data_IF_802237101932
#
_entry.id   IF_802237101932
#
_cell.length_a   1.000
_cell.length_b   1.000
_cell.length_c   1.000
_cell.angle_alpha   90.00
_cell.angle_beta   90.00
_cell.angle_gamma   90.00
#
_symmetry.space_group_name_H-M   'P 1'
#
loop_
_entity.id
_entity.type
_entity.pdbx_description
1 polymer ?
#
# COMPACT_ATOMS: atom_id res chain seq x y z
N UNK A 1 37.50 -4.32 -0.94
CA UNK A 1 36.36 -4.08 0.08
C UNK A 1 35.77 -2.86 -0.02
N UNK A 2 36.65 -1.49 -0.40
CA UNK A 2 35.90 -0.29 -0.83
C UNK A 2 34.74 0.36 -1.97
N UNK A 3 35.12 -1.10 -2.98
CA UNK A 3 34.71 -0.74 -4.14
C UNK A 3 33.12 -1.74 -4.74
N UNK A 4 33.29 -2.34 -3.73
CA UNK A 4 32.31 -3.61 -3.20
C UNK A 4 31.14 -2.87 -2.63
N UNK A 5 31.65 -2.43 -1.37
CA UNK A 5 30.80 -1.02 -0.26
C UNK A 5 30.01 -0.26 -1.24
N UNK A 6 30.81 0.47 -2.10
CA UNK A 6 30.25 1.55 -2.26
C UNK A 6 29.17 1.73 -3.72
N UNK A 7 29.36 0.05 -3.88
CA UNK A 7 28.50 -0.41 -5.50
C UNK A 7 27.17 -0.51 -4.40
N UNK A 8 27.07 -1.39 -2.81
CA UNK A 8 26.14 -1.57 -2.17
C UNK A 8 25.49 -0.17 -1.96
N UNK A 9 25.85 0.36 -1.60
CA UNK A 9 25.77 1.69 -0.61
C UNK A 9 24.93 2.54 -2.07
N UNK A 10 25.60 2.98 -3.41
CA UNK A 10 24.86 3.22 -4.29
C UNK A 10 24.03 2.48 -5.03
N UNK A 11 23.63 1.44 -4.88
CA UNK A 11 22.34 0.58 -5.24
C UNK A 11 21.32 1.24 -5.32
N UNK A 12 20.45 1.32 -5.79
CA UNK A 12 18.98 1.19 -6.22
C UNK A 12 18.08 1.29 -5.02
N UNK A 13 17.90 -0.15 -4.72
CA UNK A 13 17.47 -0.39 -3.31
C UNK A 13 17.84 -0.05 -1.88
N UNK A 14 18.87 -0.15 -1.99
CA UNK A 14 19.74 0.88 -0.81
C UNK A 14 19.31 1.77 -0.59
N UNK A 15 19.47 2.69 -1.78
CA UNK A 15 19.19 4.48 -2.00
C UNK A 15 17.50 4.68 -1.93
N UNK A 16 16.66 4.24 -2.28
CA UNK A 16 15.48 3.60 -2.18
C UNK A 16 14.66 3.97 -0.31
N UNK A 17 15.63 2.85 0.55
CA UNK A 17 15.66 2.72 1.47
C UNK A 17 15.91 3.80 2.45
N UNK A 18 17.16 4.33 2.58
CA UNK A 18 17.36 5.61 3.00
C UNK A 18 16.24 6.79 2.76
N UNK A 19 15.54 6.78 1.02
CA UNK A 19 14.97 7.78 1.01
C UNK A 19 13.87 7.69 1.33
N UNK A 20 13.41 6.25 1.86
CA UNK A 20 11.92 6.36 2.54
C UNK A 20 11.87 6.75 4.27
N UNK A 21 13.06 6.25 4.56
CA UNK A 21 13.11 6.78 5.82
C UNK A 21 13.83 8.58 6.07
N UNK A 22 14.23 8.73 5.01
CA UNK A 22 14.26 10.28 5.18
C UNK A 22 13.28 10.71 4.87
N UNK A 23 12.64 10.86 3.68
CA UNK A 23 11.03 11.41 3.54
C UNK A 23 9.74 10.83 3.62
N UNK A 24 9.37 9.71 3.44
CA UNK A 24 8.10 9.07 3.52
C UNK A 24 7.73 8.42 5.20
N UNK A 25 8.46 9.27 6.17
CA UNK A 25 7.87 8.67 7.49
C UNK A 25 6.34 8.38 7.58
N UNK A 26 5.26 8.99 7.71
CA UNK A 26 3.93 8.36 7.58
C UNK A 26 4.04 7.01 6.76
N UNK A 27 4.19 6.61 5.63
CA UNK A 27 4.33 5.06 5.23
C UNK A 27 5.48 4.29 6.23
N UNK A 28 6.11 4.99 6.56
CA UNK A 28 6.60 3.57 7.28
C UNK A 28 6.17 3.35 8.92
N UNK A 29 5.17 4.39 9.54
CA UNK A 29 4.64 4.97 10.67
C UNK A 29 3.40 3.66 10.41
N UNK A 30 3.05 3.36 9.12
CA UNK A 30 2.17 2.36 8.77
C UNK A 30 2.93 0.79 9.06
N UNK A 31 4.05 0.60 7.87
CA UNK A 31 4.78 -0.49 8.27
C UNK A 31 4.99 -0.72 9.48
N UNK A 32 5.59 -0.23 10.77
CA UNK A 32 5.84 -0.21 11.90
C UNK A 32 4.98 -0.43 12.76
N UNK A 33 3.27 0.00 12.64
CA UNK A 33 2.39 0.03 12.83
C UNK A 33 1.80 -1.84 12.79
N UNK A 34 1.82 -2.32 11.50
CA UNK A 34 1.57 -3.14 11.81
C UNK A 34 2.53 -4.39 12.10
N UNK A 35 3.84 -4.49 12.34
CA UNK A 35 4.52 -4.69 13.26
C UNK A 35 4.64 -5.06 14.42
N UNK A 36 4.05 -4.26 15.12
CA UNK A 36 3.61 -3.81 16.23
C UNK A 36 2.29 -4.79 16.52
N UNK A 37 1.62 -4.28 15.85
CA UNK A 37 0.11 -5.30 15.89
C UNK A 37 0.55 -6.92 15.61
N UNK A 38 1.40 -7.50 15.04
CA UNK A 38 1.32 -8.58 14.65
C UNK A 38 1.98 -8.85 15.82
N UNK A 39 3.35 -8.67 16.21
CA UNK A 39 4.82 -8.71 17.69
C UNK A 39 3.81 -9.10 18.68
N UNK A 40 2.58 -8.57 18.85
CA UNK A 40 2.11 -8.35 20.35
C UNK A 40 2.64 -7.51 21.15
N UNK A 41 3.45 -6.58 20.94
CA UNK A 41 4.02 -5.36 21.16
C UNK A 41 3.30 -4.11 21.39
N UNK A 42 2.07 -4.72 20.85
CA UNK A 42 0.59 -3.54 20.54
C UNK A 42 -0.63 -4.36 19.96
N UNK A 43 -1.70 -3.39 20.90
CA UNK A 43 -2.91 -4.30 20.37
C UNK A 43 -3.23 -5.78 21.10
N UNK A 44 -2.37 -6.09 21.98
CA UNK A 44 -2.26 -7.50 22.41
C UNK A 44 -3.21 -8.28 22.82
N UNK A 45 -3.66 -7.25 24.04
CA UNK A 45 -5.41 -6.91 24.98
C UNK A 45 -6.23 -7.04 24.15
N UNK A 46 -6.37 -6.40 22.77
CA UNK A 46 -7.48 -6.46 22.02
C UNK A 46 -7.31 -7.57 20.97
N UNK A 47 -6.47 -8.49 20.96
CA UNK A 47 -6.68 -9.72 20.10
C UNK A 47 -5.76 -9.08 18.98
N UNK A 48 -5.21 -8.48 18.47
CA UNK A 48 -4.64 -7.53 17.41
C UNK A 48 -3.93 -8.83 16.53
N UNK A 49 -2.73 -9.05 17.77
CA UNK A 49 -2.04 -10.60 16.56
C UNK A 49 -2.84 -11.94 15.94
N UNK A 50 -3.73 -12.09 16.98
CA UNK A 50 -4.60 -13.48 16.81
C UNK A 50 -5.24 -13.00 15.27
N UNK A 51 -5.94 -12.12 15.27
CA UNK A 51 -6.46 -11.60 13.81
C UNK A 51 -5.64 -11.66 11.84
N UNK A 52 -3.66 -11.48 12.82
CA UNK A 52 -2.97 -11.60 11.18
C UNK A 52 -2.17 -13.02 11.40
N UNK A 53 -2.18 -13.73 12.76
CA UNK A 53 -1.37 -14.85 12.70
C UNK A 53 -1.89 -16.48 13.19
N UNK A 54 -3.67 -16.07 13.20
CA UNK A 54 -4.72 -17.33 12.93
C UNK A 54 -5.53 -16.77 12.40
N UNK A 55 -5.78 -16.34 10.95
CA UNK A 55 -6.90 -15.95 10.27
C UNK A 55 -8.25 -16.76 10.31
N UNK A 56 -9.23 -16.01 10.32
CA UNK A 56 -10.38 -16.64 10.42
C UNK A 56 -11.17 -16.62 9.42
N UNK A 57 -11.69 -17.84 8.42
CA UNK A 57 -13.03 -17.46 7.49
C UNK A 57 -13.91 -18.51 7.48
N UNK A 58 -14.86 -18.02 7.79
CA UNK A 58 -16.61 -19.16 7.24
C UNK A 58 -16.22 -20.23 8.74
N UNK A 59 -15.75 -19.83 10.19
CA UNK A 59 -15.83 -20.35 11.10
C UNK A 59 -14.51 -21.05 11.23
N UNK A 60 -13.31 -21.45 10.43
CA UNK A 60 -12.05 -21.94 10.02
C UNK A 60 -10.92 -21.57 9.91
N UNK A 61 -9.77 -21.56 10.25
CA UNK A 61 -8.11 -20.95 10.36
C UNK A 61 -7.99 -22.35 9.22
N UNK A 62 -7.28 -22.26 8.10
CA UNK A 62 -7.11 -22.70 6.54
C UNK A 62 -6.21 -22.13 5.78
N UNK A 63 -5.78 -23.09 5.28
CA UNK A 63 -5.30 -22.57 3.86
C UNK A 63 -6.06 -21.39 2.80
N UNK A 64 -7.50 -21.35 3.10
CA UNK A 64 -8.18 -20.53 2.58
C UNK A 64 -8.34 -19.25 3.56
N UNK A 65 -7.81 -19.18 4.46
CA UNK A 65 -7.94 -17.82 5.25
C UNK A 65 -6.66 -17.28 5.07
N UNK A 66 -5.57 -17.88 4.76
CA UNK A 66 -4.22 -17.41 4.92
C UNK A 66 -4.02 -16.92 3.21
N UNK A 67 -5.40 -17.87 2.46
CA UNK A 67 -4.49 -17.02 0.93
C UNK A 67 -5.22 -15.89 0.80
N UNK A 68 -6.53 -15.80 1.69
CA UNK A 68 -7.26 -14.15 1.61
C UNK A 68 -6.39 -13.06 2.27
N UNK A 69 -5.85 -13.48 3.05
CA UNK A 69 -4.47 -12.26 3.99
C UNK A 69 -3.42 -12.08 3.03
N UNK A 70 -2.90 -13.25 2.05
CA UNK A 70 -1.96 -12.89 1.26
C UNK A 70 -2.29 -12.07 0.28
N UNK A 71 -3.36 -12.76 -0.08
CA UNK A 71 -3.74 -11.93 -1.29
C UNK A 71 -4.12 -10.23 -0.89
N UNK A 72 -4.48 -10.06 0.23
CA UNK A 72 -4.38 -8.39 0.96
C UNK A 72 -3.69 -8.18 1.44
N UNK A 73 -2.75 -8.65 1.80
CA UNK A 73 -1.12 -8.45 1.78
C UNK A 73 -0.67 -7.96 0.64
N UNK A 74 -0.47 -8.35 -0.81
CA UNK A 74 0.07 -8.45 -1.70
C UNK A 74 -0.66 -6.83 -2.47
N UNK A 75 -2.42 -6.58 -2.01
CA UNK A 75 -3.33 -5.50 -1.96
C UNK A 75 -2.33 -3.98 -1.14
N UNK A 76 -1.89 -4.39 -0.07
CA UNK A 76 -1.11 -3.47 0.34
C UNK A 76 0.50 -3.10 0.18
N UNK A 77 0.93 -4.07 -0.10
CA UNK A 77 2.08 -4.06 -0.76
C UNK A 77 2.46 -3.51 -2.46
N UNK A 78 1.09 -3.31 -3.19
CA UNK A 78 0.96 -2.62 -4.18
C UNK A 78 0.67 -1.31 -4.16
N UNK A 79 -0.01 -1.03 -3.30
CA UNK A 79 -0.53 0.24 -2.45
C UNK A 79 0.67 1.34 -2.27
N UNK A 80 1.20 0.31 -1.50
CA UNK A 80 3.04 1.12 -1.15
C UNK A 80 3.73 1.49 -2.70
N UNK A 81 3.78 0.65 -3.30
CA UNK A 81 4.76 0.90 -4.57
C UNK A 81 4.33 1.83 -5.67
N UNK A 82 2.64 1.59 -5.20
CA UNK A 82 2.21 2.75 -6.44
C UNK A 82 2.27 4.00 -5.55
N UNK A 83 1.97 4.14 -4.42
CA UNK A 83 1.93 5.73 -3.47
C UNK A 83 3.38 6.25 -3.48
N UNK A 84 4.55 5.25 -3.24
CA UNK A 84 5.65 5.31 -3.18
C UNK A 84 6.35 6.01 -4.60
N UNK A 85 6.00 5.33 -5.59
CA UNK A 85 6.09 5.46 -7.41
C UNK A 85 5.61 6.76 -7.15
N UNK A 86 4.69 7.38 -6.74
CA UNK A 86 3.89 8.60 -7.28
C UNK A 86 4.61 9.90 -6.78
N UNK A 87 4.97 9.76 -5.81
CA UNK A 87 6.02 10.58 -4.60
C UNK A 87 7.42 10.92 -4.88
N UNK A 88 8.03 9.64 -5.28
CA UNK A 88 9.40 9.67 -5.44
C UNK A 88 10.26 9.57 -6.57
N UNK A 89 9.27 9.00 -7.49
CA UNK A 89 10.26 8.51 -8.90
C UNK A 89 10.86 9.51 -9.42
N UNK A 90 10.27 10.96 -9.66
CA UNK A 90 11.19 12.03 -9.96
C UNK A 90 12.60 12.03 -9.23
N UNK A 91 12.91 12.03 -7.95
CA UNK A 91 14.41 12.12 -7.91
C UNK A 91 15.43 10.83 -8.17
N UNK A 92 14.85 10.10 -9.53
CA UNK A 92 15.30 9.30 -9.77
C UNK A 92 15.25 9.17 -11.47
N UNK A 93 15.58 10.39 -12.43
CA UNK A 93 15.20 10.45 -13.72
C UNK A 93 15.59 9.16 -14.26
N UNK A 94 16.98 8.41 -13.84
CA UNK A 94 17.06 7.15 -14.88
C UNK A 94 16.07 6.27 -15.27
N UNK A 95 15.30 6.08 -14.14
CA UNK A 95 14.05 5.25 -14.27
C UNK A 95 12.91 5.36 -15.84
N UNK A 96 13.14 6.65 -16.51
CA UNK A 96 12.37 7.04 -17.72
C UNK A 96 13.46 6.32 -18.73
N UNK A 97 14.39 6.25 -18.80
CA UNK A 97 15.23 5.80 -20.03
C UNK A 97 15.18 4.43 -19.84
N UNK A 98 14.63 3.50 -18.59
CA UNK A 98 14.05 1.87 -19.01
C UNK A 98 12.89 1.55 -19.57
N UNK A 99 13.03 0.41 -19.88
CA UNK A 99 11.65 -0.28 -20.63
C UNK A 99 10.82 -0.49 -19.29
N UNK A 100 9.84 0.03 -19.21
CA UNK A 100 8.73 -0.75 -17.59
C UNK A 100 9.12 -0.12 -16.20
N UNK A 101 9.50 0.89 -16.56
CA UNK A 101 9.99 2.00 -15.35
C UNK A 101 9.60 1.30 -13.93
N UNK A 102 8.26 1.38 -13.62
CA UNK A 102 7.06 0.95 -12.55
C UNK A 102 7.66 -0.42 -12.30
N UNK A 103 7.76 -1.65 -12.91
CA UNK A 103 7.95 -2.70 -12.59
C UNK A 103 10.01 -2.66 -11.97
N UNK A 104 10.62 -2.03 -12.42
CA UNK A 104 11.80 -1.91 -12.35
C UNK A 104 11.83 -1.15 -10.59
N UNK A 105 10.99 -0.12 -10.15
CA UNK A 105 10.63 0.33 -9.35
C UNK A 105 10.44 -0.68 -8.33
N UNK A 106 9.24 -1.11 -8.30
CA UNK A 106 9.18 -2.12 -7.42
C UNK A 106 9.91 -3.40 -7.14
N UNK A 107 10.56 -4.05 -8.10
CA UNK A 107 11.24 -5.01 -8.04
C UNK A 107 12.92 -4.48 -6.93
N UNK A 108 13.23 -3.03 -7.17
CA UNK A 108 14.13 -2.12 -6.44
C UNK A 108 13.52 -1.88 -4.83
N UNK A 109 12.49 -1.50 -5.03
CA UNK A 109 11.89 -0.94 -4.18
C UNK A 109 11.00 -2.24 -2.60
N UNK A 110 11.96 -3.47 -2.94
CA UNK A 110 11.12 -4.68 -2.45
C UNK A 110 11.94 -4.69 -0.90
N UNK A 111 12.65 -4.22 -0.37
CA UNK A 111 13.66 -4.08 1.00
C UNK A 111 12.90 -4.22 2.68
N UNK A 112 11.76 -3.41 2.26
CA UNK A 112 10.85 -3.07 3.16
C UNK A 112 9.81 -4.00 3.48
N UNK A 113 8.92 -4.53 2.15
CA UNK A 113 8.08 -4.53 1.96
C UNK A 113 8.17 -6.41 2.37
N UNK A 114 9.61 -7.15 1.27
CA UNK A 114 9.89 -7.97 2.17
C UNK A 114 10.28 -8.38 3.30
N UNK A 115 11.34 -7.50 3.78
CA UNK A 115 11.68 -7.70 5.53
C UNK A 115 10.72 -7.93 6.13
N UNK A 116 9.20 -7.14 5.57
CA UNK A 116 7.86 -7.16 6.52
C UNK A 116 7.46 -8.37 6.51
N UNK A 117 7.42 -9.06 5.02
CA UNK A 117 7.06 -10.06 4.71
C UNK A 117 7.71 -11.31 5.49
N UNK A 118 8.63 -11.75 5.15
CA UNK A 118 9.82 -12.56 6.17
C UNK A 118 9.08 -12.53 7.32
N UNK A 119 9.62 -11.35 7.90
CA UNK A 119 8.98 -11.09 9.70
C UNK A 119 7.61 -11.77 9.92
N UNK A 120 6.63 -11.23 9.11
CA UNK A 120 5.21 -11.84 9.60
C UNK A 120 5.22 -13.31 8.73
N UNK A 121 5.67 -13.82 8.00
CA UNK A 121 5.59 -15.46 7.83
C UNK A 121 6.34 -16.27 9.21
N UNK A 122 7.39 -15.64 9.57
CA UNK A 122 8.07 -16.11 10.80
C UNK A 122 7.27 -16.15 12.15
N UNK A 123 6.27 -14.53 12.45
CA UNK A 123 5.46 -14.71 12.93
C UNK A 123 4.34 -15.75 13.36
N UNK A 124 3.83 -16.26 12.16
CA UNK A 124 3.21 -17.12 11.90
C UNK A 124 2.94 -18.26 12.36
N UNK A 125 4.39 -18.67 11.40
CA UNK A 125 5.09 -19.92 11.74
C UNK A 125 5.32 -20.26 13.26
N UNK A 126 6.05 -19.13 13.77
CA UNK A 126 6.11 -19.58 15.69
C UNK A 126 4.77 -19.56 15.98
N UNK A 127 3.73 -18.37 15.79
CA UNK A 127 2.86 -19.23 16.81
C UNK A 127 1.60 -20.12 16.72
N UNK A 128 1.80 -20.29 15.25
CA UNK A 128 1.05 -22.06 14.97
C UNK A 128 1.84 -23.19 15.66
N UNK A 129 3.01 -22.91 15.15
CA UNK A 129 3.78 -24.37 16.41
C UNK A 129 3.77 -24.27 17.78
N UNK A 130 3.83 -22.85 18.19
CA UNK A 130 3.69 -22.30 20.05
C UNK A 130 2.87 -23.07 20.60
N UNK A 131 1.31 -21.91 20.01
CA UNK A 131 0.41 -21.95 20.51
C UNK A 131 -0.81 -22.34 19.84
N UNK A 132 -0.93 -22.74 18.65
CA UNK A 132 -2.14 -23.85 17.80
C UNK A 132 -1.48 -25.37 17.89
N UNK A 133 -0.35 -25.54 18.60
CA UNK A 133 0.00 -26.66 18.30
C UNK A 133 -0.16 -27.60 17.41
N UNK A 134 -0.08 -26.92 16.32
CA UNK A 134 -0.20 -27.48 14.97
C UNK A 134 1.48 -28.21 14.31
N UNK A 135 1.07 -29.43 13.74
CA UNK A 135 1.74 -30.25 13.17
C UNK A 135 2.73 -29.46 11.72
N UNK A 136 3.76 -29.78 11.75
CA UNK A 136 4.93 -28.82 10.87
C UNK A 136 4.15 -28.84 9.18
N UNK A 137 3.26 -30.34 9.17
CA UNK A 137 2.77 -29.94 7.73
C UNK A 137 2.10 -29.05 7.72
N UNK A 138 0.72 -28.14 8.83
CA UNK A 138 0.08 -27.92 8.76
C UNK A 138 0.15 -26.24 8.07
N UNK A 139 1.60 -26.20 9.59
CA UNK A 139 2.01 -25.26 9.44
C UNK A 139 2.40 -24.24 7.80
N UNK A 140 3.60 -25.47 7.28
CA UNK A 140 3.95 -25.68 6.06
C UNK A 140 2.49 -25.29 5.01
N UNK A 141 1.15 -25.68 5.06
CA UNK A 141 0.21 -25.84 4.49
C UNK A 141 -0.26 -23.92 4.53
N UNK A 142 -0.28 -23.48 5.85
CA UNK A 142 -0.83 -22.10 6.02
C UNK A 142 0.36 -21.26 5.27
N UNK A 143 1.48 -21.76 5.44
CA UNK A 143 2.89 -20.76 4.58
C UNK A 143 2.07 -20.68 3.55
N UNK A 144 2.42 -21.85 2.86
CA UNK A 144 1.99 -21.71 1.18
C UNK A 144 0.69 -21.12 0.73
N UNK A 145 -0.61 -21.25 1.61
CA UNK A 145 -1.48 -20.67 1.43
C UNK A 145 -1.65 -18.45 1.26
N UNK A 146 -0.91 -18.44 2.37
CA UNK A 146 -0.23 -16.86 2.46
C UNK A 146 0.81 -16.76 0.84
N UNK A 147 1.67 -17.40 0.33
CA UNK A 147 2.27 -17.42 -0.51
C UNK A 147 1.92 -17.44 -1.75
N UNK A 148 1.01 -18.36 -1.84
CA UNK A 148 -0.04 -18.14 -2.88
C UNK A 148 -1.30 -17.53 -3.20
N UNK A 149 -1.85 -16.61 -2.01
CA UNK A 149 -2.60 -15.46 -2.69
C UNK A 149 -1.85 -14.43 -2.46
N UNK A 150 -0.44 -14.39 -1.92
CA UNK A 150 -0.08 -12.77 -1.94
C UNK A 150 0.37 -13.29 -4.21
N UNK A 151 1.30 -14.19 -4.57
CA UNK A 151 1.62 -14.88 -5.47
C UNK A 151 0.70 -14.45 -6.84
N UNK A 152 -0.48 -14.93 -6.43
CA UNK A 152 -1.78 -15.01 -7.40
C UNK A 152 -2.09 -13.22 -7.70
N UNK A 153 -2.09 -12.83 -6.62
CA UNK A 153 -2.44 -11.30 -6.57
C UNK A 153 -1.89 -10.29 -7.13
N UNK A 154 -0.61 -10.56 -6.92
CA UNK A 154 0.90 -10.39 -7.71
C UNK A 154 0.57 -10.38 -9.14
N UNK A 155 0.12 -11.81 -9.48
CA UNK A 155 0.24 -11.97 -11.20
C UNK A 155 -0.78 -11.31 -11.89
N UNK A 156 -1.67 -11.08 -11.10
CA UNK A 156 -2.84 -10.65 -11.18
C UNK A 156 -2.37 -8.84 -11.67
N UNK A 157 -1.48 -8.27 -11.31
CA UNK A 157 -1.23 -7.09 -10.86
C UNK A 157 -0.24 -7.07 -12.40
N UNK A 158 0.64 -7.81 -12.36
CA UNK A 158 1.21 -8.15 -13.58
C UNK A 158 1.08 -8.06 -14.96
N UNK A 159 -0.22 -8.93 -14.77
CA UNK A 159 -0.93 -8.85 -15.91
C UNK A 159 -1.92 -7.33 -16.43
N UNK A 160 -2.42 -6.95 -15.27
CA UNK A 160 -2.90 -5.49 -15.46
C UNK A 160 -1.84 -4.44 -15.97
N UNK A 161 -0.63 -4.58 -15.32
CA UNK A 161 0.29 -3.61 -15.34
C UNK A 161 0.79 -3.96 -16.99
N UNK A 162 0.86 -4.77 -17.21
CA UNK A 162 1.24 -5.47 -18.44
C UNK A 162 0.67 -4.56 -19.88
N UNK A 163 -1.06 -4.86 -19.46
CA UNK A 163 -2.10 -4.11 -20.63
C UNK A 163 -2.09 -2.60 -20.49
N UNK A 164 -1.78 -1.90 -19.09
CA UNK A 164 -2.13 -0.63 -19.03
C UNK A 164 -0.56 0.37 -19.31
N UNK A 165 0.34 -0.15 -19.00
CA UNK A 165 1.71 0.01 -18.97
C UNK A 165 1.96 0.29 -20.22
N UNK A 166 1.78 1.19 -21.01
CA UNK A 166 2.22 1.41 -22.26
C UNK A 166 3.60 2.24 -22.42
N UNK A 167 4.36 1.36 -22.87
CA UNK A 167 6.05 1.75 -23.31
C UNK A 167 6.49 3.12 -24.37
N UNK A 168 7.83 3.56 -24.14
CA UNK A 168 8.11 4.99 -24.62
C UNK A 168 7.64 5.19 -26.34
N UNK A 169 7.89 3.99 -26.66
CA UNK A 169 7.11 3.37 -28.20
C UNK A 169 5.92 3.62 -28.87
N UNK A 170 4.75 3.94 -27.33
CA UNK A 170 3.24 3.96 -27.87
C UNK A 170 2.95 5.64 -27.67
N UNK A 171 4.34 6.16 -26.98
CA UNK A 171 3.87 7.76 -27.73
C UNK A 171 5.03 8.37 -28.27
N UNK A 172 6.16 8.03 -28.78
CA UNK A 172 6.54 8.47 -29.92
C UNK A 172 5.92 8.52 -31.27
N UNK A 173 4.90 7.75 -31.64
CA UNK A 173 3.65 7.60 -32.58
C UNK A 173 2.86 8.37 -32.64
N UNK A 174 2.49 8.84 -31.59
CA UNK A 174 1.49 9.67 -30.94
C UNK A 174 1.89 11.24 -30.97
N UNK A 175 2.06 11.53 -31.45
CA UNK A 175 2.25 13.45 -31.29
C UNK A 175 0.64 13.61 -31.82
N UNK A 176 -0.08 13.92 -30.91
CA UNK A 176 -1.31 14.73 -31.35
C UNK A 176 -1.51 15.10 -29.99
N UNK A 177 -1.73 16.81 -29.77
CA UNK A 177 -1.83 17.79 -28.89
C UNK A 177 -2.87 17.76 -28.17
N UNK A 178 -2.99 17.22 -26.93
CA UNK A 178 -4.16 17.19 -25.76
C UNK A 178 -4.04 17.74 -25.07
N UNK A 179 -5.60 18.35 -24.90
CA UNK A 179 -5.44 20.14 -24.39
C UNK A 179 -5.10 19.98 -23.06
N UNK A 180 -4.59 21.29 -22.86
CA UNK A 180 -3.94 21.49 -21.63
C UNK A 180 -4.76 21.49 -20.17
N UNK A 181 -5.49 20.31 -19.75
CA UNK A 181 -6.32 20.17 -18.48
C UNK A 181 -5.68 20.95 -17.16
N UNK A 182 -5.95 21.75 -16.99
CA UNK A 182 -5.69 22.39 -15.42
C UNK A 182 -4.71 22.67 -15.09
N UNK A 183 -3.33 23.52 -15.66
CA UNK A 183 -1.93 23.71 -15.01
C UNK A 183 -1.86 24.27 -13.95
N UNK A 184 -3.34 25.32 -13.51
CA UNK A 184 -3.29 26.69 -12.44
C UNK A 184 -4.08 26.14 -11.28
N UNK A 185 -4.95 25.39 -10.47
CA UNK A 185 -5.97 24.97 -9.63
C UNK A 185 -5.38 24.62 -8.30
N UNK A 186 -4.06 24.15 -8.43
CA UNK A 186 -3.73 23.32 -7.27
C UNK A 186 -2.53 24.28 -7.11
N UNK A 187 -3.04 25.03 -5.59
CA UNK A 187 -1.84 25.77 -4.41
C UNK A 187 -0.68 25.21 -4.67
N UNK A 188 0.76 25.94 -4.31
CA UNK A 188 1.78 24.87 -4.05
C UNK A 188 2.62 23.90 -4.93
N UNK A 189 1.95 23.22 -6.27
CA UNK A 189 2.95 22.42 -7.40
C UNK A 189 4.13 22.79 -7.67
N UNK A 190 5.08 22.91 -7.47
CA UNK A 190 6.61 23.18 -7.50
C UNK A 190 6.49 22.27 -8.78
N UNK A 191 6.71 23.42 -9.89
CA UNK A 191 7.19 22.32 -10.94
C UNK A 191 8.35 21.80 -10.75
N UNK A 192 8.58 20.77 -10.63
CA UNK A 192 9.81 20.24 -10.46
C UNK A 192 10.47 20.43 -11.76
N UNK A 193 11.39 21.04 -11.57
CA UNK A 193 12.25 21.23 -12.55
C UNK A 193 13.25 19.87 -12.70
N UNK A 194 13.01 19.59 -13.77
CA UNK A 194 13.34 18.48 -14.58
C UNK A 194 14.70 18.72 -14.46
N UNK A 195 15.30 19.67 -15.58
CA UNK A 195 16.38 20.12 -15.96
C UNK A 195 17.52 20.89 -14.73
N UNK A 196 17.23 21.19 -13.76
CA UNK A 196 17.95 21.20 -12.33
C UNK A 196 18.23 19.55 -11.81
N UNK A 197 17.50 18.92 -11.75
CA UNK A 197 17.33 17.69 -10.74
C UNK A 197 17.88 16.45 -12.37
N UNK A 198 18.27 16.78 -13.36
CA UNK A 198 18.86 15.89 -14.26
C UNK A 198 20.15 16.07 -13.80
N UNK A 199 20.89 16.84 -13.82
CA UNK A 199 22.30 17.77 -13.23
C UNK A 199 22.48 16.53 -12.00
N UNK A 200 24.41 15.78 -12.52
CA UNK A 200 24.85 14.77 -11.27
C UNK A 200 24.96 15.50 -9.97
N UNK A 201 24.61 16.63 -9.73
CA UNK A 201 25.13 17.36 -8.49
C UNK A 201 24.03 17.37 -8.03
N UNK A 202 22.66 17.32 -8.39
CA UNK A 202 21.06 17.49 -7.51
C UNK A 202 20.08 16.09 -7.91
N UNK A 203 20.49 15.00 -8.30
CA UNK A 203 20.09 13.64 -9.12
C UNK A 203 20.70 12.72 -7.55
N UNK A 204 20.03 12.08 -6.91
CA UNK A 204 19.88 11.02 -6.17
C UNK A 204 21.21 9.90 -6.89
N UNK A 205 22.82 10.02 -6.07
CA UNK A 205 24.09 9.08 -7.11
C UNK A 205 23.10 7.77 -7.27
N UNK A 206 22.26 7.03 -8.16
CA UNK A 206 22.51 5.50 -8.28
C UNK A 206 23.75 5.32 -8.92
N UNK A 207 24.27 4.19 -8.94
CA UNK A 207 25.32 3.57 -10.35
C UNK A 207 24.65 1.90 -10.47
N UNK A 208 23.96 1.08 -9.53
CA UNK A 208 23.50 -0.10 -10.24
C UNK A 208 21.78 -0.45 -9.66
N UNK A 209 21.28 -0.89 -10.64
CA UNK A 209 19.87 -1.12 -10.48
C UNK A 209 19.41 -2.72 -10.58
N UNK A 210 18.54 -3.56 -10.03
CA UNK A 210 18.17 -4.84 -10.33
C UNK A 210 17.24 -4.58 -11.82
N UNK A 211 17.53 -5.64 -12.24
CA UNK A 211 16.33 -6.01 -13.47
C UNK A 211 15.57 -6.84 -13.12
N UNK A 212 14.77 -7.18 -14.41
CA UNK A 212 13.32 -8.37 -13.82
C UNK A 212 13.70 -9.57 -13.91
N UNK A 213 15.01 -9.87 -13.86
CA UNK A 213 15.86 -11.06 -13.22
C UNK A 213 16.56 -10.86 -12.47
N UNK A 214 16.39 -9.96 -11.51
CA UNK A 214 17.63 -9.42 -10.15
C UNK A 214 18.49 -9.93 -10.13
N UNK A 215 19.12 -9.49 -11.69
CA UNK A 215 20.61 -9.29 -12.03
C UNK A 215 20.91 -7.74 -11.84
N UNK A 216 22.31 -7.06 -11.04
CA UNK A 216 22.37 -6.02 -11.12
C UNK A 216 23.00 -5.38 -12.55
N UNK A 217 22.53 -4.17 -12.82
CA UNK A 217 22.77 -3.59 -13.97
C UNK A 217 23.20 -2.14 -13.58
N UNK A 218 24.06 -1.49 -14.83
CA UNK A 218 24.77 -0.29 -14.67
C UNK A 218 23.57 0.49 -14.82
N UNK A 219 23.32 1.65 -14.02
CA UNK A 219 22.61 3.20 -14.52
C UNK A 219 23.28 3.94 -15.72
N UNK A 220 22.55 4.85 -16.45
CA UNK A 220 22.48 5.19 -17.78
C UNK A 220 22.33 6.75 -17.83
N UNK A 221 23.24 7.45 -17.99
CA UNK A 221 22.51 8.94 -17.72
C UNK A 221 21.58 9.13 -18.78
N UNK A 222 20.62 10.12 -18.55
CA UNK A 222 19.36 10.50 -19.09
C UNK A 222 19.51 12.35 -19.20
N UNK A 223 21.05 12.98 -19.16
CA UNK A 223 21.02 13.79 -19.64
C UNK A 223 20.70 14.31 -21.00
N UNK A 224 20.47 13.23 -21.72
CA UNK A 224 19.90 13.66 -23.31
C UNK A 224 18.60 13.83 -23.73
N UNK A 225 17.54 13.23 -22.62
CA UNK A 225 16.40 13.29 -22.83
C UNK A 225 15.85 14.74 -22.81
N UNK A 226 14.39 14.74 -23.02
CA UNK A 226 14.03 16.41 -23.23
C UNK A 226 13.10 16.03 -21.75
N UNK A 227 13.00 16.97 -20.99
CA UNK A 227 12.40 17.04 -19.90
C UNK A 227 10.99 16.21 -19.68
N UNK A 228 10.08 17.08 -20.81
CA UNK A 228 8.70 16.95 -21.32
C UNK A 228 8.00 15.50 -21.29
N UNK A 229 9.48 14.92 -21.54
CA UNK A 229 9.14 13.59 -21.68
C UNK A 229 9.08 12.62 -20.41
N UNK A 230 10.27 12.59 -19.87
CA UNK A 230 10.07 12.59 -18.69
C UNK A 230 9.19 12.65 -17.41
N UNK A 231 8.46 13.88 -17.83
CA UNK A 231 7.13 14.01 -16.90
C UNK A 231 5.93 13.54 -17.64
N UNK A 232 5.90 13.56 -18.57
CA UNK A 232 4.79 12.31 -19.27
C UNK A 232 4.77 10.78 -19.00
N UNK A 233 6.44 10.35 -18.69
CA UNK A 233 6.27 9.17 -17.82
C UNK A 233 6.09 9.40 -16.82
N UNK A 234 6.33 9.76 -16.20
CA UNK A 234 6.08 9.79 -14.66
C UNK A 234 4.48 10.48 -14.51
N UNK A 235 3.53 11.12 -15.02
CA UNK A 235 2.44 11.42 -15.19
C UNK A 235 1.36 9.97 -15.47
N UNK A 236 1.66 9.23 -16.24
CA UNK A 236 1.21 8.16 -17.00
C UNK A 236 0.45 6.90 -15.43
N UNK A 237 1.46 6.97 -14.94
CA UNK A 237 1.23 5.96 -13.90
C UNK A 237 0.28 6.39 -12.50
N UNK A 238 0.26 8.33 -12.61
CA UNK A 238 -1.18 8.46 -12.24
C UNK A 238 -2.43 7.99 -11.77
N UNK A 239 -2.43 7.86 -13.06
CA UNK A 239 -3.83 7.28 -13.68
C UNK A 239 -4.22 5.70 -13.10
N UNK A 240 -3.18 5.08 -13.17
CA UNK A 240 -3.18 3.50 -12.80
C UNK A 240 -3.35 3.44 -11.18
N UNK A 241 -2.79 4.54 -10.37
CA UNK A 241 -2.82 5.01 -9.15
C UNK A 241 -4.15 5.18 -8.49
N UNK A 242 -4.66 6.02 -9.39
CA UNK A 242 -6.08 6.03 -9.69
C UNK A 242 -6.72 4.70 -9.54
N UNK A 243 -6.95 4.75 -10.43
CA UNK A 243 -7.85 3.05 -10.98
C UNK A 243 -7.51 2.26 -9.91
N UNK A 244 -6.53 2.37 -9.28
CA UNK A 244 -6.39 1.03 -8.26
C UNK A 244 -7.00 1.38 -6.94
N UNK A 245 -7.03 2.89 -6.44
CA UNK A 245 -7.65 3.36 -5.29
C UNK A 245 -9.29 3.22 -5.35
N UNK A 246 -9.79 3.72 -6.56
CA UNK A 246 -11.15 3.62 -6.97
C UNK A 246 -11.94 2.34 -6.64
N UNK A 247 -11.10 0.81 -7.10
CA UNK A 247 -11.12 -0.41 -7.28
C UNK A 247 -11.23 -1.06 -6.08
N UNK A 248 -9.81 -0.39 -5.46
CA UNK A 248 -10.05 -1.22 -3.53
C UNK A 248 -11.07 -0.53 -3.05
N UNK A 249 -11.57 0.94 -3.14
CA UNK A 249 -12.71 1.39 -2.23
C UNK A 249 -13.65 0.48 -2.29
N UNK A 250 -14.25 0.36 -4.20
CA UNK A 250 -15.22 -0.28 -4.77
C UNK A 250 -15.66 -1.67 -3.97
N UNK A 251 -14.04 -2.39 -4.33
CA UNK A 251 -13.92 -4.12 -3.52
C UNK A 251 -14.37 -3.64 -1.85
N UNK A 252 -14.71 -3.16 -1.32
CA UNK A 252 -14.43 -2.68 0.24
C UNK A 252 -15.87 -2.32 0.67
N UNK A 253 -16.09 -1.56 0.07
CA UNK A 253 -17.76 -1.27 -0.26
C UNK A 253 -18.63 -2.02 -0.34
N UNK A 254 -18.70 -2.80 -1.74
CA UNK A 254 -18.91 -4.32 -1.96
C UNK A 254 -18.97 -5.12 -1.14
N UNK A 255 -17.81 -5.59 -0.32
CA UNK A 255 -17.79 -6.56 0.31
C UNK A 255 -18.14 -6.18 2.11
N UNK A 256 -18.42 -4.85 2.54
CA UNK A 256 -19.85 -4.19 3.43
C UNK A 256 -21.32 -4.04 2.65
N UNK A 257 -21.26 -4.30 1.51
CA UNK A 257 -23.08 -4.37 1.49
C UNK A 257 -23.20 -6.08 1.07
N UNK A 258 -22.14 -6.66 0.88
CA UNK A 258 -22.69 -8.17 1.30
C UNK A 258 -22.38 -8.79 2.27
N UNK A 259 -21.85 -8.00 3.48
CA UNK A 259 -21.67 -8.70 4.74
C UNK A 259 -22.82 -9.94 5.29
N UNK A 260 -23.97 -9.62 4.84
CA UNK A 260 -24.94 -10.86 5.32
C UNK A 260 -24.85 -12.21 4.91
N UNK A 261 -24.15 -12.21 4.02
CA UNK A 261 -23.90 -13.46 3.01
C UNK A 261 -22.08 -14.09 3.62
N UNK A 262 -22.50 -15.25 4.24
CA UNK A 262 -21.01 -15.47 4.69
C UNK A 262 -19.55 -15.46 4.33
N UNK A 263 -20.07 -15.81 2.91
CA UNK A 263 -18.48 -15.96 1.93
C UNK A 263 -18.01 -14.06 1.91
N UNK A 264 -18.63 -13.24 2.20
CA UNK A 264 -17.83 -12.06 2.02
C UNK A 264 -17.38 -11.52 3.68
N UNK A 265 -17.26 -12.17 4.36
CA UNK A 265 -16.71 -11.77 5.38
C UNK A 265 -15.35 -12.36 5.57
N UNK A 266 -14.70 -11.78 5.17
CA UNK A 266 -13.32 -12.00 4.88
C UNK A 266 -12.35 -11.74 6.25
N UNK A 267 -11.54 -12.69 6.28
CA UNK A 267 -10.65 -12.58 7.57
C UNK A 267 -10.29 -10.80 7.93
N UNK A 268 -10.23 -11.01 9.16
CA UNK A 268 -10.32 -9.32 9.66
C UNK A 268 -8.95 -8.54 10.06
N UNK A 269 -8.05 -9.65 9.78
CA UNK A 269 -6.30 -8.89 9.42
C UNK A 269 -6.52 -8.77 7.92
N UNK A 270 -7.37 -9.17 6.98
CA UNK A 270 -7.41 -8.77 5.37
C UNK A 270 -7.97 -7.43 5.04
N UNK A 271 -9.04 -6.86 6.18
CA UNK A 271 -9.74 -5.94 5.56
C UNK A 271 -8.79 -5.17 6.44
N UNK A 272 -7.90 -4.92 7.28
CA UNK A 272 -7.27 -4.14 7.59
C UNK A 272 -5.98 -3.78 6.47
N UNK A 273 -5.70 -4.63 6.10
CA UNK A 273 -4.34 -4.70 4.90
C UNK A 273 -5.55 -3.72 3.81
N UNK A 274 -6.72 -4.02 3.47
CA UNK A 274 -7.18 -3.32 2.27
C UNK A 274 -7.42 -1.68 3.00
N UNK A 275 -7.70 -1.78 3.98
CA UNK A 275 -8.58 -0.20 4.79
C UNK A 275 -6.59 0.37 4.50
N UNK A 276 -5.60 -0.22 5.26
CA UNK A 276 -4.45 0.86 5.31
C UNK A 276 -3.73 0.92 3.56
N UNK A 277 -4.02 0.03 2.34
CA UNK A 277 -3.91 0.12 1.17
C UNK A 277 -4.80 1.46 0.94
N UNK A 278 -6.15 1.74 1.06
CA UNK A 278 -6.95 2.50 1.02
C UNK A 278 -5.95 3.97 1.88
N UNK A 279 -6.16 4.27 3.14
CA UNK A 279 -4.80 5.43 3.25
C UNK A 279 -3.92 5.34 2.95
N UNK A 280 -2.85 4.62 2.77
CA UNK A 280 -1.58 4.92 2.24
C UNK A 280 -1.58 5.43 1.11
N UNK A 281 -2.87 4.58 -0.21
CA UNK A 281 -2.90 5.56 -1.57
C UNK A 281 -3.41 6.70 -0.92
N UNK A 282 -4.71 6.76 -0.26
CA UNK A 282 -5.01 8.10 -0.33
C UNK A 282 -3.99 9.28 0.64
N UNK A 283 -3.05 9.32 1.61
CA UNK A 283 -1.86 9.79 1.77
C UNK A 283 -1.05 10.42 0.51
N UNK A 284 -0.51 9.53 -0.20
CA UNK A 284 0.01 9.90 -1.73
C UNK A 284 -0.51 10.56 -2.43
N UNK A 285 -1.62 10.24 -2.75
CA UNK A 285 -2.99 10.95 -3.36
C UNK A 285 -2.59 13.02 -2.78
N UNK A 286 -3.12 12.65 -1.64
CA UNK A 286 -2.59 14.37 -1.15
C UNK A 286 -1.55 14.69 -1.09
N UNK A 287 -0.47 13.73 -0.85
CA UNK A 287 0.98 14.49 -0.33
C UNK A 287 1.59 14.82 -2.29
N UNK A 288 0.78 14.07 -3.48
CA UNK A 288 1.52 14.55 -4.58
C UNK A 288 0.74 15.83 -5.30
N UNK A 289 -0.59 15.74 -4.69
CA UNK A 289 -1.51 17.19 -5.00
C UNK A 289 -1.14 18.28 -4.38
N UNK A 290 -1.05 18.43 -3.25
CA UNK A 290 -0.96 19.61 -2.40
C UNK A 290 0.73 19.99 -1.69
N UNK A 291 1.69 18.83 -1.94
CA UNK A 291 2.77 19.14 -1.52
C UNK A 291 3.90 19.32 -0.21
N UNK A 292 3.72 20.54 -0.01
CA UNK A 292 4.20 21.35 1.36
C UNK A 292 2.90 21.68 2.04
N UNK A 293 1.90 21.78 1.33
CA UNK A 293 0.47 22.10 1.62
C UNK A 293 -0.36 21.01 2.26
N UNK A 294 0.32 19.45 2.17
CA UNK A 294 -0.21 18.16 2.34
C UNK A 294 -0.92 18.42 4.09
N UNK A 295 0.20 18.42 4.71
CA UNK A 295 -0.29 18.70 6.38
C UNK A 295 -1.55 19.45 6.74
N UNK A 296 -1.54 20.68 6.11
CA UNK A 296 -2.50 21.44 6.42
C UNK A 296 -3.69 20.94 5.90
N UNK A 297 -3.57 21.02 4.99
CA UNK A 297 -4.94 19.99 4.03
C UNK A 297 -5.82 18.92 4.79
N UNK A 298 -4.43 17.89 5.33
CA UNK A 298 -5.00 16.69 6.19
C UNK A 298 -5.11 17.16 7.39
N UNK A 299 -5.02 17.94 8.25
CA UNK A 299 -5.39 18.80 9.44
C UNK A 299 -6.85 19.04 9.22
N UNK A 300 -7.03 19.99 8.10
CA UNK A 300 -7.99 20.68 8.02
C UNK A 300 -9.41 19.71 7.46
N UNK A 301 -8.99 18.26 6.78
CA UNK A 301 -9.93 17.54 6.71
C UNK A 301 -10.19 16.80 7.72
N UNK A 302 -9.41 16.88 8.34
CA UNK A 302 -9.44 16.03 9.91
C UNK A 302 -10.84 16.84 11.00
N UNK A 303 -10.01 18.03 10.89
CA UNK A 303 -11.37 19.46 11.73
C UNK A 303 -12.74 19.40 10.46
N UNK A 304 -12.64 18.97 9.41
CA UNK A 304 -14.32 19.05 8.74
C UNK A 304 -14.51 17.74 8.73
N UNK A 305 -13.76 16.79 8.84
CA UNK A 305 -14.55 14.94 9.10
C UNK A 305 -15.35 15.20 10.66
N UNK A 306 -14.49 15.94 11.31
CA UNK A 306 -14.85 15.96 12.98
C UNK A 306 -16.22 16.92 13.18
N UNK A 307 -16.36 17.77 12.31
CA UNK A 307 -17.41 18.78 12.60
C UNK A 307 -18.88 18.40 11.49
N UNK A 308 -18.24 17.34 10.42
CA UNK A 308 -19.23 16.77 9.48
C UNK A 308 -19.82 15.55 10.45
N UNK A 309 -19.12 15.23 11.36
CA UNK A 309 -19.67 13.64 12.35
C UNK A 309 -20.38 14.24 13.24
N UNK A 310 -20.55 15.49 13.75
CA UNK A 310 -21.67 15.89 14.68
C UNK A 310 -22.99 16.48 14.44
N UNK A 311 -23.19 16.32 12.88
CA UNK A 311 -24.58 16.44 12.23
C UNK A 311 -25.13 15.02 12.30
N UNK A 312 -26.77 15.13 12.66
CA UNK A 312 -27.44 14.01 13.48
C UNK A 312 -27.23 13.11 12.26
N UNK A 313 -27.39 13.47 10.23
CA UNK A 313 -27.46 12.68 9.67
C UNK A 313 -26.27 11.71 9.38
N UNK A 314 -24.96 12.25 10.37
CA UNK A 314 -23.74 10.97 9.94
C UNK A 314 -23.75 10.16 11.40
N UNK A 315 -24.45 10.72 11.95
CA UNK A 315 -24.44 9.80 13.44
C UNK A 315 -25.52 8.75 13.07
N UNK A 316 -24.71 7.51 13.10
CA UNK A 316 -25.96 6.24 13.28
C UNK A 316 -25.71 5.36 14.26
N UNK A 317 -26.37 5.23 15.26
CA UNK A 317 -26.55 4.38 16.27
C UNK A 317 -25.87 3.47 15.84
N UNK A 318 -24.42 2.47 16.14
CA UNK A 318 -24.23 1.38 16.42
C UNK A 318 -25.39 0.04 16.71
N UNK A 319 -26.43 -0.13 15.85
CA UNK A 319 -27.08 -1.36 16.60
C UNK A 319 -26.67 -2.44 16.73
N UNK A 320 -26.85 -2.82 17.41
CA UNK A 320 -25.98 -4.20 17.85
C UNK A 320 -26.79 -5.30 17.13
N UNK A 321 -26.25 -6.38 16.16
CA UNK A 321 -27.08 -7.00 15.52
C UNK A 321 -27.88 -8.30 16.32
N UNK A 322 -28.93 -8.41 16.15
CA UNK A 322 -30.12 -8.83 16.14
C UNK A 322 -31.02 -8.77 17.67
N UNK A 323 -30.70 -7.33 17.89
CA UNK A 323 -31.44 -6.64 19.20
C UNK A 323 -32.52 -5.98 18.25
N UNK A 324 -33.75 -6.31 19.02
CA UNK A 324 -35.10 -5.31 18.22
C UNK A 324 -35.19 -4.14 18.87
N UNK A 325 -34.73 -3.06 17.86
CA UNK A 325 -34.82 -1.88 18.25
C UNK A 325 -36.22 -0.60 18.10
N UNK A 326 -37.37 -1.76 17.94
CA UNK A 326 -38.54 -1.00 17.94
C UNK A 326 -39.01 -0.99 18.94
N UNK A 327 -38.74 -1.75 20.07
CA UNK A 327 -39.41 -1.59 21.37
C UNK A 327 -38.88 -0.79 22.30
N UNK A 328 -39.60 0.22 23.29
CA UNK A 328 -39.26 0.74 23.62
C UNK A 328 -38.39 0.50 24.81
N UNK A 329 -36.90 1.30 24.88
CA UNK A 329 -35.79 0.95 25.91
C UNK A 329 -36.30 0.38 27.26
N UNK A 330 -35.57 -0.82 28.03
CA UNK A 330 -35.86 -0.96 29.09
C UNK A 330 -35.01 -0.06 29.90
N UNK A 331 -36.12 0.56 30.91
CA UNK A 331 -34.75 1.34 31.86
C UNK A 331 -33.89 0.82 32.88
N UNK A 332 -32.54 1.09 32.06
CA UNK A 332 -31.43 0.19 32.62
C UNK A 332 -31.81 0.68 34.46
N UNK A 333 -31.91 -0.15 35.35
CA UNK A 333 -32.34 -0.11 37.00
C UNK A 333 -32.15 -1.48 37.71
N UNK A 334 -31.31 -1.31 38.64
CA UNK A 334 -30.48 -2.23 39.76
C UNK A 334 -31.89 -3.46 40.25
N UNK A 335 -32.94 -3.11 39.85
CA UNK A 335 -33.94 -4.01 40.03
C UNK A 335 -34.33 -4.98 39.61
N UNK A 336 -34.49 -4.68 38.41
CA UNK A 336 -34.40 -5.05 36.91
C UNK A 336 -33.53 -6.45 36.57
N UNK A 337 -32.34 -5.80 36.88
CA UNK A 337 -31.19 -6.85 37.04
C UNK A 337 -31.29 -7.69 37.81
N UNK A 338 -32.11 -8.11 38.81
CA UNK A 338 -32.26 -8.90 39.63
C UNK A 338 -33.27 -9.63 39.88
N UNK A 339 -34.44 -9.50 38.34
CA UNK A 339 -35.28 -10.62 38.62
C UNK A 339 -34.95 -11.37 37.16
N UNK A 340 -33.81 -11.32 36.03
CA UNK A 340 -33.48 -12.18 35.09
C UNK A 340 -32.54 -13.20 36.18
#
# INVERSE_FOLDING_TARGET
MKKWLNNIYFSFPVQLAILHLRSQMIFIGIWITLALFISGVAGARFGFPSLFLDPEYLGKVGFTSFFIIGASFAQFFMSWHLATYLLTAHHFPFLASLSRPFTKYCINNFIIPAGFFLFYVGKVSYFQVTYGELPASDVMLYTLGLMSGMLSTLLLYAFYFRFTNRDISYYERKQKHLPHFVEGMVPGRRNVDIDYIKQPEHSERVQIYLNEFMRPKIVRSVEHYRSELIKRIFKQNHLNALIFILLTVFGLILLGLLIDYPASRIPAGASIFIMLSIFMAFIGAITYWFSEWSIPVVIGLMFLINYLTGFDLLHRDNLVYGMDYGMQPVEYNSEQLHEI
#
